data_IF_400092488598
#
_entry.id   IF_400092488598
#
_cell.length_a   1.000
_cell.length_b   1.000
_cell.length_c   1.000
_cell.angle_alpha   90.00
_cell.angle_beta   90.00
_cell.angle_gamma   90.00
#
_symmetry.space_group_name_H-M   'P 1'
#
loop_
_entity.id
_entity.type
_entity.pdbx_description
1 polymer ?
#
# COMPACT_ATOMS: atom_id res chain seq x y z
N UNK A 1 -6.81 81.70 27.76
CA UNK A 1 -7.76 80.69 27.02
C UNK A 1 -6.73 79.68 26.71
N UNK A 2 -7.34 78.38 27.04
CA UNK A 2 -6.75 77.21 27.12
C UNK A 2 -7.16 76.10 25.60
N UNK A 3 -6.36 76.05 24.97
CA UNK A 3 -7.02 75.83 23.99
C UNK A 3 -7.10 73.86 23.92
N UNK A 4 -8.14 73.05 23.43
CA UNK A 4 -8.61 72.29 23.54
C UNK A 4 -7.99 71.51 22.36
N UNK A 5 -7.04 70.24 22.27
CA UNK A 5 -6.86 69.17 21.33
C UNK A 5 -7.72 68.23 21.06
N UNK A 6 -8.83 68.10 19.54
CA UNK A 6 -9.59 67.09 19.43
C UNK A 6 -8.36 65.43 19.66
N UNK A 7 -9.01 64.49 20.52
CA UNK A 7 -8.35 63.11 20.23
C UNK A 7 -8.54 62.25 18.96
N UNK A 8 -7.55 62.22 18.67
CA UNK A 8 -7.39 61.58 17.51
C UNK A 8 -7.91 59.95 17.77
N UNK A 9 -9.06 59.43 17.25
CA UNK A 9 -9.67 57.79 17.22
C UNK A 9 -8.85 57.15 16.29
N UNK A 10 -8.44 55.91 16.76
CA UNK A 10 -7.36 55.30 16.13
C UNK A 10 -8.61 54.17 15.89
N UNK A 11 -9.02 53.98 14.45
CA UNK A 11 -9.76 52.79 14.21
C UNK A 11 -8.60 51.86 13.90
N UNK A 12 -9.27 50.62 15.10
CA UNK A 12 -7.97 49.52 14.90
C UNK A 12 -8.94 48.56 13.78
N UNK A 13 -8.76 48.76 12.26
CA UNK A 13 -9.15 47.78 11.55
C UNK A 13 -8.96 46.45 11.81
N UNK A 14 -9.94 45.77 12.52
CA UNK A 14 -10.02 44.17 12.69
C UNK A 14 -9.93 43.25 11.10
N UNK A 15 -8.60 43.52 10.88
CA UNK A 15 -8.85 42.19 9.67
C UNK A 15 -9.03 40.81 10.20
N UNK A 16 -9.83 40.78 9.65
CA UNK A 16 -10.97 38.96 10.00
C UNK A 16 -9.69 38.10 8.71
N UNK A 17 -8.99 37.42 9.09
CA UNK A 17 -8.76 36.26 8.47
C UNK A 17 -9.58 35.73 7.87
N UNK A 18 -9.33 36.00 6.35
CA UNK A 18 -9.75 35.15 5.06
C UNK A 18 -9.97 33.72 5.24
N UNK A 19 -10.93 32.69 5.30
CA UNK A 19 -10.73 31.46 5.23
C UNK A 19 -10.42 30.92 4.35
N UNK A 20 -9.26 30.12 4.32
CA UNK A 20 -8.09 29.68 3.33
C UNK A 20 -9.28 28.43 2.58
N UNK A 21 -9.16 28.78 1.49
CA UNK A 21 -9.91 28.32 0.42
C UNK A 21 -9.84 26.94 0.34
N UNK A 22 -10.31 25.95 0.76
CA UNK A 22 -10.13 24.18 1.06
C UNK A 22 -9.56 24.12 -0.86
N UNK A 23 -8.57 23.85 -1.14
CA UNK A 23 -8.38 23.64 -2.64
C UNK A 23 -9.06 22.06 -2.46
N UNK A 24 -9.94 22.18 -2.90
CA UNK A 24 -10.70 20.94 -3.27
C UNK A 24 -10.11 19.87 -4.37
N UNK A 25 -9.23 18.99 -3.81
CA UNK A 25 -8.35 18.00 -5.03
C UNK A 25 -8.87 17.56 -5.87
N UNK A 26 -8.80 18.18 -7.01
CA UNK A 26 -9.29 17.50 -8.73
C UNK A 26 -9.85 16.53 -8.28
N UNK A 27 -10.74 15.36 -9.28
CA UNK A 27 -11.09 14.16 -8.73
C UNK A 27 -10.36 13.71 -9.69
N UNK A 28 -8.80 12.66 -9.19
CA UNK A 28 -8.25 11.94 -10.46
C UNK A 28 -9.43 11.33 -11.41
N UNK A 29 -9.47 11.62 -12.13
CA UNK A 29 -10.12 10.84 -13.69
C UNK A 29 -8.65 9.71 -13.96
N UNK A 30 -8.69 8.54 -13.69
CA UNK A 30 -7.71 7.73 -14.67
C UNK A 30 -8.39 6.50 -14.49
N UNK A 31 -9.55 6.50 -15.38
CA UNK A 31 -9.64 5.41 -16.14
C UNK A 31 -8.48 5.02 -17.38
N UNK A 32 -7.63 4.85 -16.55
CA UNK A 32 -6.50 4.15 -17.83
C UNK A 32 -6.44 2.55 -18.19
N UNK A 33 -6.69 2.41 -19.32
CA UNK A 33 -6.65 1.00 -20.20
C UNK A 33 -5.32 1.09 -20.12
N UNK A 34 -5.09 -0.18 -19.32
CA UNK A 34 -3.62 -0.85 -19.14
C UNK A 34 -3.37 -1.17 -20.60
N UNK A 35 -3.19 -1.42 -21.75
CA UNK A 35 -2.30 -2.30 -22.83
C UNK A 35 -1.17 -2.57 -22.09
N UNK A 36 -1.23 -3.74 -21.49
CA UNK A 36 0.02 -4.79 -21.02
C UNK A 36 0.73 -5.54 -22.43
N UNK A 37 1.88 -4.87 -22.49
CA UNK A 37 2.72 -5.02 -22.92
C UNK A 37 3.63 -6.43 -22.18
N UNK A 38 3.51 -7.73 -22.38
CA UNK A 38 4.50 -9.04 -22.05
C UNK A 38 4.92 -8.74 -20.27
N UNK A 39 3.91 -9.16 -19.77
CA UNK A 39 3.86 -9.51 -18.40
C UNK A 39 4.35 -10.94 -18.54
N UNK A 40 5.65 -11.20 -17.49
CA UNK A 40 6.34 -12.52 -17.28
C UNK A 40 6.69 -12.72 -15.53
N UNK A 41 5.76 -13.65 -15.10
CA UNK A 41 6.21 -14.30 -14.02
C UNK A 41 7.58 -15.00 -13.81
N UNK A 42 8.99 -14.95 -13.18
CA UNK A 42 9.45 -15.35 -12.31
C UNK A 42 9.39 -15.68 -10.98
N UNK A 43 9.92 -17.18 -10.75
CA UNK A 43 9.58 -18.20 -9.73
C UNK A 43 11.13 -18.10 -9.06
N UNK A 44 11.21 -18.16 -7.46
CA UNK A 44 12.32 -18.27 -6.62
C UNK A 44 13.02 -17.41 -6.66
N UNK A 45 13.21 -16.31 -7.37
CA UNK A 45 14.10 -15.17 -7.63
C UNK A 45 13.71 -13.95 -6.96
N UNK A 46 14.63 -12.54 -6.76
CA UNK A 46 13.91 -11.25 -7.04
C UNK A 46 15.08 -10.79 -7.95
N UNK A 47 14.10 -9.59 -8.36
CA UNK A 47 15.01 -8.67 -9.69
C UNK A 47 15.86 -8.49 -9.53
N UNK A 48 16.95 -8.50 -10.79
CA UNK A 48 18.62 -8.86 -10.27
C UNK A 48 18.56 -7.23 -10.09
N UNK A 49 17.98 -6.30 -10.35
CA UNK A 49 18.52 -5.04 -10.10
C UNK A 49 17.43 -4.08 -8.75
N UNK A 50 17.28 -4.86 -8.46
CA UNK A 50 16.27 -4.69 -6.78
C UNK A 50 17.35 -3.88 -5.93
N UNK A 51 18.46 -4.30 -5.65
CA UNK A 51 19.33 -3.53 -4.75
C UNK A 51 19.74 -1.81 -5.47
N UNK A 52 19.11 -1.40 -6.74
CA UNK A 52 19.29 -0.49 -7.17
C UNK A 52 18.39 0.70 -7.48
N UNK A 53 17.42 -0.29 -7.52
CA UNK A 53 15.50 -0.11 -7.48
C UNK A 53 15.28 0.48 -6.70
N UNK A 54 14.37 1.17 -6.60
CA UNK A 54 13.57 1.59 -5.39
C UNK A 54 12.48 0.34 -5.01
N UNK A 55 12.49 0.06 -3.82
CA UNK A 55 10.90 -1.01 -3.44
C UNK A 55 10.09 0.15 -2.93
N UNK A 56 8.82 -0.17 -2.81
CA UNK A 56 7.71 0.16 -2.35
C UNK A 56 7.17 -0.56 -1.09
N UNK A 57 6.96 -0.55 0.00
CA UNK A 57 6.21 -1.16 0.96
C UNK A 57 4.95 -0.75 0.91
N UNK A 58 3.64 -1.19 0.57
CA UNK A 58 2.60 -0.89 0.97
C UNK A 58 2.00 -0.91 2.06
N UNK A 59 1.43 -0.04 2.94
CA UNK A 59 0.48 -0.09 4.17
C UNK A 59 -0.78 0.17 3.79
N UNK A 60 -1.31 -0.58 4.99
CA UNK A 60 -2.93 -1.01 4.57
C UNK A 60 -3.76 0.61 5.80
N UNK A 61 -4.60 0.55 4.54
CA UNK A 61 -5.52 1.83 4.93
C UNK A 61 -6.97 1.44 5.12
N UNK A 62 -7.41 2.34 6.50
CA UNK A 62 -8.62 1.52 6.69
C UNK A 62 -9.72 1.57 5.62
N UNK A 63 -10.54 0.28 5.99
CA UNK A 63 -12.18 0.39 5.27
C UNK A 63 -13.26 1.36 5.69
N UNK A 64 -13.75 2.04 4.33
CA UNK A 64 -15.17 2.64 4.97
C UNK A 64 -15.84 1.60 5.15
N UNK A 65 -16.60 1.58 6.64
CA UNK A 65 -17.29 0.42 6.48
C UNK A 65 -18.68 0.76 7.48
N UNK A 66 -19.97 1.04 7.07
CA UNK A 66 -21.07 1.81 7.66
C UNK A 66 -21.55 1.47 9.13
N UNK A 67 -22.37 1.77 9.85
CA UNK A 67 -22.63 0.94 11.76
C UNK A 67 -22.94 -0.09 11.04
N UNK A 68 -23.71 -0.56 10.01
CA UNK A 68 -25.07 -1.21 9.77
C UNK A 68 -24.43 -2.07 7.95
N UNK A 69 -24.62 -3.39 8.17
CA UNK A 69 -24.75 -3.80 6.55
C UNK A 69 -25.29 -3.28 5.73
N UNK A 70 -24.88 -2.96 4.58
CA UNK A 70 -25.51 -2.36 3.19
C UNK A 70 -26.28 -3.74 2.89
N UNK A 71 -27.26 -3.93 2.31
CA UNK A 71 -28.14 -4.70 1.88
C UNK A 71 -27.09 -6.11 0.65
N UNK A 72 -26.90 -4.91 -0.21
CA UNK A 72 -26.07 -5.26 -1.43
C UNK A 72 -24.66 -5.59 -1.46
N UNK A 73 -24.54 -5.98 -0.01
CA UNK A 73 -23.09 -6.16 0.67
C UNK A 73 -22.61 -7.34 1.63
N UNK A 74 -22.13 -8.44 0.70
CA UNK A 74 -22.40 -9.82 1.04
C UNK A 74 -21.52 -9.84 2.89
N UNK A 75 -22.15 -10.51 3.81
CA UNK A 75 -22.00 -10.97 4.93
C UNK A 75 -20.55 -10.77 5.72
N UNK A 76 -19.65 -11.57 4.78
CA UNK A 76 -18.51 -12.32 4.79
C UNK A 76 -17.91 -10.97 4.42
N UNK A 77 -17.98 -10.04 3.62
CA UNK A 77 -17.07 -8.90 2.79
C UNK A 77 -17.14 -7.38 4.16
N UNK A 78 -18.57 -7.20 4.88
CA UNK A 78 -18.93 -7.02 5.27
C UNK A 78 -17.67 -7.34 6.87
N UNK A 79 -17.80 -8.38 7.39
CA UNK A 79 -17.07 -9.01 8.16
C UNK A 79 -15.49 -8.60 8.13
N UNK A 80 -15.25 -9.23 6.68
CA UNK A 80 -13.57 -8.53 6.76
C UNK A 80 -13.24 -7.29 7.10
N UNK A 81 -14.17 -6.27 6.07
CA UNK A 81 -13.61 -5.00 6.25
C UNK A 81 -13.43 -4.49 7.90
N UNK A 82 -14.50 -5.21 8.54
CA UNK A 82 -13.89 -4.77 10.50
C UNK A 82 -13.13 -5.19 10.65
N UNK A 83 -12.76 -6.76 10.60
CA UNK A 83 -11.54 -7.13 11.21
C UNK A 83 -10.12 -6.57 10.76
N UNK A 84 -10.21 -5.88 9.42
CA UNK A 84 -9.22 -4.86 8.76
C UNK A 84 -9.22 -3.95 9.92
N UNK A 85 -10.12 -2.96 10.04
CA UNK A 85 -10.15 -1.95 10.28
C UNK A 85 -9.42 -2.14 11.76
N UNK A 86 -9.85 -3.35 12.45
CA UNK A 86 -9.33 -3.67 14.09
C UNK A 86 -7.92 -4.20 13.92
N UNK A 87 -7.42 -4.26 12.35
CA UNK A 87 -6.03 -4.98 12.30
C UNK A 87 -4.67 -4.23 11.91
N UNK A 88 -5.29 -3.43 11.11
CA UNK A 88 -4.63 -2.63 10.29
C UNK A 88 -3.43 -1.30 10.87
N UNK A 89 -3.58 -0.92 11.69
CA UNK A 89 -2.77 0.04 12.43
C UNK A 89 -1.68 -0.54 13.16
N UNK A 90 -1.95 -1.83 14.37
CA UNK A 90 -1.01 -2.95 14.43
C UNK A 90 -0.14 -3.11 13.45
N UNK A 91 -0.70 -4.23 12.31
CA UNK A 91 0.28 -4.14 10.89
C UNK A 91 1.17 -3.27 10.47
N UNK A 92 0.54 -2.16 10.28
CA UNK A 92 1.31 -0.78 9.92
C UNK A 92 2.90 -0.48 10.83
N UNK A 93 2.32 -0.47 12.02
CA UNK A 93 4.08 -0.14 13.19
C UNK A 93 4.35 -2.06 12.48
N UNK A 94 3.87 -2.89 12.66
CA UNK A 94 5.09 -4.11 12.32
C UNK A 94 5.99 -3.40 10.73
N UNK A 95 4.90 -3.20 9.76
CA UNK A 95 5.57 -2.69 8.45
C UNK A 95 6.93 -1.54 9.03
N UNK A 96 6.36 -0.41 9.71
CA UNK A 96 7.48 0.64 10.05
C UNK A 96 8.52 -0.20 10.68
N UNK A 97 8.85 -0.94 11.53
CA UNK A 97 10.07 -1.67 12.07
C UNK A 97 10.54 -2.54 11.10
N UNK A 98 9.44 -3.51 10.65
CA UNK A 98 10.30 -4.29 9.41
C UNK A 98 11.13 -4.04 8.37
N UNK A 99 10.50 -2.63 7.57
CA UNK A 99 11.05 -1.89 6.46
C UNK A 99 12.06 -1.21 7.03
N UNK A 100 12.66 -1.09 8.38
CA UNK A 100 13.90 0.18 8.55
C UNK A 100 15.17 -1.03 8.28
N UNK A 101 14.54 -2.39 8.32
CA UNK A 101 15.93 -3.38 7.99
C UNK A 101 16.29 -4.02 6.70
N UNK A 102 15.75 -3.16 6.04
CA UNK A 102 15.81 -3.35 4.41
C UNK A 102 16.56 -2.76 4.07
N UNK A 103 17.87 -3.44 3.09
CA UNK A 103 19.50 -2.41 2.92
C UNK A 103 19.34 -1.94 1.80
N UNK A 104 18.57 -1.28 1.00
CA UNK A 104 17.80 -0.84 -0.26
C UNK A 104 17.18 0.77 0.10
N UNK A 105 17.06 1.18 -1.27
CA UNK A 105 16.48 2.66 -0.87
C UNK A 105 14.69 1.96 -1.10
N UNK A 106 13.94 2.38 -0.16
CA UNK A 106 12.61 1.73 0.21
C UNK A 106 11.77 2.85 0.69
N UNK A 107 10.50 3.06 0.49
CA UNK A 107 9.36 3.78 0.95
C UNK A 107 7.90 3.27 1.21
N UNK A 108 7.86 3.51 2.06
CA UNK A 108 5.96 3.03 2.78
C UNK A 108 5.00 4.02 2.19
N UNK A 109 4.24 3.59 1.54
CA UNK A 109 2.97 4.30 1.21
C UNK A 109 1.75 3.61 0.93
N UNK A 110 0.82 4.31 0.31
CA UNK A 110 -0.25 3.88 0.15
C UNK A 110 -0.30 2.90 -1.67
N UNK A 111 -1.21 1.96 -2.41
CA UNK A 111 -1.35 1.66 -3.47
C UNK A 111 -1.56 2.62 -4.32
N UNK A 112 -2.56 3.56 -3.70
CA UNK A 112 -2.91 5.02 -4.78
C UNK A 112 -1.93 6.13 -5.28
N UNK A 113 -0.84 5.74 -4.11
CA UNK A 113 0.47 6.39 -4.63
C UNK A 113 1.42 6.10 -5.70
N UNK A 114 1.02 4.51 -5.38
CA UNK A 114 2.41 3.90 -5.88
C UNK A 114 2.73 4.28 -7.84
N UNK A 115 2.08 5.02 -8.21
CA UNK A 115 2.53 5.77 -9.30
C UNK A 115 2.74 6.64 -9.26
N UNK A 116 2.98 7.80 -8.28
CA UNK A 116 3.16 9.29 -8.22
C UNK A 116 4.85 8.79 -7.68
N UNK A 117 5.05 7.58 -6.93
CA UNK A 117 6.77 7.09 -6.87
C UNK A 117 7.20 6.22 -7.93
N UNK A 118 6.61 5.93 -8.79
CA UNK A 118 6.92 5.04 -10.43
C UNK A 118 7.54 6.50 -10.74
N UNK A 119 7.06 7.52 -11.03
CA UNK A 119 8.05 8.63 -11.82
C UNK A 119 9.10 9.26 -10.78
N UNK A 120 9.52 8.49 -9.83
CA UNK A 120 10.73 8.96 -9.08
C UNK A 120 11.46 7.87 -8.78
N UNK A 121 11.48 6.62 -9.86
CA UNK A 121 12.27 5.72 -9.89
C UNK A 121 12.26 4.70 -8.72
N UNK A 122 11.22 4.71 -8.15
CA UNK A 122 11.12 3.35 -7.40
C UNK A 122 10.11 2.51 -8.36
N UNK A 123 10.57 1.26 -8.89
CA UNK A 123 10.30 0.32 -10.16
C UNK A 123 9.27 -0.93 -9.19
N UNK A 124 9.31 -0.90 -7.93
CA UNK A 124 9.51 -2.27 -7.93
C UNK A 124 8.05 -1.92 -6.30
N UNK A 125 7.03 -3.05 -5.95
CA UNK A 125 6.54 -2.70 -5.19
C UNK A 125 6.41 -4.71 -4.17
N UNK A 126 6.11 -4.56 -2.86
CA UNK A 126 6.26 -5.35 -2.18
C UNK A 126 4.61 -5.96 -2.60
N UNK A 127 4.07 -6.94 -2.75
CA UNK A 127 2.67 -7.27 -2.99
C UNK A 127 2.60 -8.95 -2.06
N UNK A 128 1.36 -8.57 -1.49
CA UNK A 128 0.74 -10.04 -1.07
C UNK A 128 -0.38 -10.19 -1.54
N UNK A 129 -0.74 -11.53 -2.10
CA UNK A 129 -2.48 -11.22 -2.96
C UNK A 129 -3.40 -11.78 -2.70
N UNK A 130 -2.70 -12.08 -0.61
CA UNK A 130 -3.68 -12.15 0.35
C UNK A 130 -4.86 -11.29 -0.03
N UNK A 131 -4.36 -10.00 0.31
CA UNK A 131 -5.01 -8.36 0.69
C UNK A 131 -6.31 -8.89 -0.46
N UNK A 132 -5.56 -8.95 -1.72
CA UNK A 132 -6.84 -8.49 -3.16
C UNK A 132 -7.95 -9.80 -2.77
N UNK A 133 -7.93 -10.65 -2.76
CA UNK A 133 -8.86 -11.91 -2.45
C UNK A 133 -9.74 -11.56 -1.73
N UNK A 134 -9.40 -11.10 -0.40
CA UNK A 134 -10.46 -10.20 0.67
C UNK A 134 -11.14 -9.12 0.42
N UNK A 135 -10.60 -8.36 -0.42
CA UNK A 135 -11.69 -6.65 -0.76
C UNK A 135 -11.95 -6.71 -2.00
N UNK A 136 -11.99 -7.39 -2.79
CA UNK A 136 -12.56 -7.37 -4.14
C UNK A 136 -12.79 -8.84 -4.79
N UNK A 137 -14.27 -9.00 -4.44
CA UNK A 137 -14.96 -10.33 -4.71
C UNK A 137 -14.65 -10.16 -6.68
N UNK A 138 -14.13 -8.78 -7.24
CA UNK A 138 -13.89 -8.69 -8.90
C UNK A 138 -12.51 -9.38 -8.74
N UNK A 139 -12.54 -10.58 -9.37
CA UNK A 139 -11.00 -11.59 -10.15
C UNK A 139 -10.59 -10.67 -10.76
N UNK A 140 -9.12 -10.51 -10.31
CA UNK A 140 -7.92 -10.87 -11.63
C UNK A 140 -7.00 -11.91 -10.81
N UNK A 141 -7.73 -12.96 -10.72
CA UNK A 141 -6.66 -14.80 -10.51
C UNK A 141 -5.58 -14.27 -11.41
N UNK A 142 -4.53 -13.71 -10.99
CA UNK A 142 -2.96 -14.20 -11.16
C UNK A 142 -3.28 -16.21 -10.22
N UNK A 143 -4.03 -16.45 -10.45
CA UNK A 143 -3.92 -18.04 -9.74
C UNK A 143 -2.33 -18.73 -10.66
N UNK A 144 -1.58 -18.56 -9.88
CA UNK A 144 -0.37 -19.22 -10.07
C UNK A 144 -0.11 -20.60 -9.62
N UNK A 145 -1.21 -21.21 -8.70
CA UNK A 145 -1.39 -22.10 -8.29
C UNK A 145 -2.36 -22.43 -7.64
N UNK A 146 -3.43 -22.81 -8.70
CA UNK A 146 -4.63 -23.46 -8.34
C UNK A 146 -4.56 -24.90 -8.50
N UNK A 147 -3.77 -25.57 -7.86
CA UNK A 147 -3.39 -27.10 -7.96
C UNK A 147 -4.46 -27.69 -7.32
N UNK A 148 -5.91 -28.06 -7.68
CA UNK A 148 -6.62 -28.93 -7.66
C UNK A 148 -6.49 -29.77 -6.68
N UNK A 149 -6.96 -29.81 -5.65
CA UNK A 149 -7.30 -30.62 -4.65
C UNK A 149 -8.20 -30.27 -3.22
N UNK A 150 -9.47 -30.93 -3.07
CA UNK A 150 -9.88 -31.06 -1.74
C UNK A 150 -9.11 -31.16 -0.37
N UNK A 151 -8.79 -30.19 0.18
CA UNK A 151 -8.01 -30.26 1.22
C UNK A 151 -8.36 -29.35 2.55
N UNK A 152 -8.15 -29.39 3.58
CA UNK A 152 -8.20 -28.67 4.14
C UNK A 152 -7.85 -27.45 4.86
N UNK A 153 -8.36 -26.20 4.80
CA UNK A 153 -8.14 -24.98 5.58
C UNK A 153 -6.84 -24.37 5.74
N UNK A 154 -6.05 -24.82 4.95
CA UNK A 154 -4.09 -23.70 5.06
C UNK A 154 -4.21 -23.25 3.52
N UNK A 155 -4.59 -22.16 2.84
CA UNK A 155 -5.05 -20.97 1.76
C UNK A 155 -3.27 -20.69 1.86
N UNK A 156 -2.15 -20.63 0.93
CA UNK A 156 -1.11 -20.05 0.68
C UNK A 156 -1.43 -19.62 -0.32
N UNK A 157 -0.53 -18.39 -0.63
CA UNK A 157 -0.87 -16.95 -1.46
C UNK A 157 0.32 -16.82 -1.45
N UNK A 158 0.69 -16.61 -3.18
CA UNK A 158 2.11 -15.97 -3.46
C UNK A 158 2.50 -14.73 -2.89
N UNK A 159 3.57 -14.55 -2.44
CA UNK A 159 4.86 -13.43 -1.92
C UNK A 159 5.46 -13.40 -2.59
N UNK A 160 5.00 -11.68 -3.33
CA UNK A 160 5.94 -11.08 -4.40
C UNK A 160 6.27 -10.00 -4.67
N UNK A 161 7.58 -9.56 -5.68
CA UNK A 161 7.59 -8.56 -5.99
C UNK A 161 7.13 -7.75 -7.18
N UNK A 162 6.10 -7.04 -7.60
CA UNK A 162 6.02 -6.41 -8.51
C UNK A 162 6.53 -5.30 -9.52
N UNK A 163 6.93 -5.46 -10.44
CA UNK A 163 7.41 -4.52 -11.49
C UNK A 163 6.39 -3.54 -11.78
N UNK A 164 6.53 -2.04 -11.39
CA UNK A 164 5.51 -1.58 -11.81
C UNK A 164 5.69 -0.97 -13.25
N UNK A 165 6.90 -1.49 -14.03
CA UNK A 165 6.77 -1.17 -15.24
C UNK A 165 6.32 -1.92 -16.35
N UNK A 166 6.54 -3.17 -16.11
CA UNK A 166 5.90 -3.75 -17.00
C UNK A 166 4.92 -4.91 -16.84
N UNK A 167 4.45 -4.63 -15.51
CA UNK A 167 3.64 -5.65 -14.25
C UNK A 167 4.30 -6.91 -14.59
N UNK A 168 5.39 -7.33 -14.38
CA UNK A 168 6.81 -8.35 -14.11
C UNK A 168 6.05 -9.15 -12.67
N UNK A 169 6.04 -10.38 -12.77
CA UNK A 169 5.94 -10.72 -11.14
C UNK A 169 6.66 -11.27 -10.69
N UNK A 170 7.41 -11.10 -9.55
CA UNK A 170 8.81 -11.87 -9.20
C UNK A 170 8.45 -12.77 -7.44
N UNK A 171 7.65 -14.00 -8.02
CA UNK A 171 7.68 -14.71 -6.75
C UNK A 171 8.20 -15.35 -6.10
N UNK A 172 9.08 -15.07 -4.81
CA UNK A 172 9.80 -15.62 -4.26
C UNK A 172 9.53 -16.74 -3.21
N UNK A 173 8.34 -16.59 -2.61
CA UNK A 173 7.89 -17.48 -1.43
C UNK A 173 6.69 -17.79 -1.25
N UNK A 174 5.94 -18.63 -1.14
CA UNK A 174 4.23 -18.89 -0.54
C UNK A 174 4.28 -18.52 0.71
N UNK A 175 3.09 -17.57 1.50
CA UNK A 175 2.67 -17.43 2.62
C UNK A 175 1.07 -17.87 2.70
N UNK A 176 1.09 -18.10 3.98
CA UNK A 176 -0.83 -18.63 4.17
C UNK A 176 -1.27 -17.30 4.45
N UNK A 177 -2.15 -17.29 4.06
CA UNK A 177 -3.38 -16.10 3.85
C UNK A 177 -3.80 -15.71 5.71
N UNK A 178 -3.76 -16.37 6.43
CA UNK A 178 -3.92 -15.98 7.67
C UNK A 178 -2.62 -14.97 8.38
N UNK A 179 -1.65 -14.31 7.54
CA UNK A 179 -0.73 -13.68 7.89
C UNK A 179 -0.63 -12.73 7.37
N UNK A 180 -1.74 -12.18 6.64
CA UNK A 180 -2.23 -10.84 6.13
C UNK A 180 -1.82 -9.96 6.42
N UNK A 181 -1.75 -9.72 8.17
CA UNK A 181 -1.32 -8.39 8.81
C UNK A 181 0.36 -8.52 9.55
N UNK A 182 0.50 -9.60 9.08
CA UNK A 182 2.18 -9.96 9.89
C UNK A 182 3.02 -9.54 9.05
N UNK A 183 3.51 -8.32 9.31
CA UNK A 183 4.29 -7.90 8.29
C UNK A 183 5.57 -7.83 8.67
N UNK A 184 5.99 -8.29 10.19
CA UNK A 184 7.23 -8.91 10.12
C UNK A 184 7.35 -9.99 9.89
N UNK A 185 6.82 -11.01 9.32
CA UNK A 185 6.99 -12.10 8.74
C UNK A 185 7.12 -11.87 7.16
N UNK A 186 6.41 -11.22 6.67
CA UNK A 186 6.38 -10.89 4.87
C UNK A 186 7.56 -10.26 4.84
N UNK A 187 8.08 -9.31 5.15
CA UNK A 187 9.26 -8.60 5.19
C UNK A 187 10.30 -9.68 5.86
N UNK A 188 10.24 -9.86 7.02
CA UNK A 188 11.56 -11.18 7.14
C UNK A 188 11.42 -12.09 6.39
N UNK A 189 10.79 -13.00 5.95
CA UNK A 189 11.34 -13.53 3.97
C UNK A 189 11.82 -12.81 3.15
N UNK A 190 11.22 -11.70 2.82
CA UNK A 190 12.22 -10.79 1.58
C UNK A 190 13.46 -10.55 1.86
N UNK A 191 13.94 -10.02 3.59
CA UNK A 191 14.88 -10.05 3.50
C UNK A 191 15.64 -11.14 3.54
N UNK A 192 15.02 -12.44 4.42
CA UNK A 192 16.18 -13.50 4.09
C UNK A 192 16.74 -13.69 2.35
N UNK A 193 15.58 -13.39 1.68
CA UNK A 193 15.99 -13.71 -0.01
C UNK A 193 16.73 -12.87 -0.36
N UNK A 194 16.34 -11.57 -0.21
CA UNK A 194 17.67 -10.25 -0.68
C UNK A 194 18.84 -10.51 0.08
N UNK A 195 19.02 -11.69 1.55
CA UNK A 195 20.39 -11.82 2.11
C UNK A 195 20.97 -12.70 1.23
N UNK A 196 20.02 -13.89 0.66
CA UNK A 196 20.50 -15.17 -0.01
C UNK A 196 21.23 -14.77 -1.47
N UNK A 197 20.25 -14.09 -2.29
CA UNK A 197 20.49 -13.64 -3.61
C UNK A 197 21.91 -12.67 -3.28
N UNK A 198 21.93 -11.35 -2.97
CA UNK A 198 22.65 -10.43 -3.15
C UNK A 198 23.84 -9.91 -2.09
N UNK A 199 23.57 -10.85 -0.87
CA UNK A 199 24.44 -10.93 0.36
C UNK A 199 25.74 -11.80 0.37
N UNK A 200 25.93 -12.71 -0.40
CA UNK A 200 26.97 -13.74 -0.41
C UNK A 200 28.05 -12.97 -1.15
N UNK A 201 28.70 -11.75 -0.74
CA UNK A 201 29.82 -11.64 -1.22
C UNK A 201 30.13 -10.36 -0.09
N UNK A 202 29.68 -9.98 1.26
CA UNK A 202 30.74 -9.86 2.41
C UNK A 202 31.90 -10.32 3.23
#
# INVERSE_FOLDING_TARGET
>A
MKKFLPATLLLFASGLPTPARAQTAAPLDTTITRTVANYRIFRGELPADLPTAGLLFIRYTAADVPPKRPENVPAQVFRYRKTHNDKFEAANEQLLAAAQKYPYKHRITTQDSAQYYRTRGYRYELFFDGFNRFYDLSRHDIDVNASGGKSSDVRLSDLYVLNLDNNSVYVFEEFNENYLYYYKGIVGMLLKKVNKQFGAGK
#
